data_IF_095108776074
#
_entry.id   IF_095108776074
#
_cell.length_a   1.000
_cell.length_b   1.000
_cell.length_c   1.000
_cell.angle_alpha   90.00
_cell.angle_beta   90.00
_cell.angle_gamma   90.00
#
_symmetry.space_group_name_H-M   'P 1'
#
loop_
_entity.id
_entity.type
_entity.pdbx_description
1 polymer ?
#
# COMPACT_ATOMS: atom_id res chain seq x y z
N UNK A 1 -39.74 21.82 -23.29
CA UNK A 1 -38.36 22.13 -22.41
C UNK A 1 -38.15 21.45 -21.12
N UNK A 2 -39.31 20.96 -20.30
CA UNK A 2 -38.98 20.22 -18.68
C UNK A 2 -38.45 18.91 -19.05
N UNK A 3 -38.61 17.74 -20.25
CA UNK A 3 -38.59 16.65 -20.25
C UNK A 3 -36.58 16.50 -20.70
N UNK A 4 -36.34 17.68 -21.09
CA UNK A 4 -34.71 17.44 -21.40
C UNK A 4 -34.15 18.54 -20.31
N UNK A 5 -34.88 18.91 -19.30
CA UNK A 5 -33.90 19.22 -18.29
C UNK A 5 -33.82 17.49 -17.19
N UNK A 6 -34.84 17.52 -17.20
CA UNK A 6 -34.93 16.10 -16.40
C UNK A 6 -34.44 14.95 -16.27
N UNK A 7 -33.74 14.96 -17.56
CA UNK A 7 -32.89 14.16 -18.54
C UNK A 7 -31.48 14.63 -18.03
N UNK A 8 -30.91 15.53 -18.31
CA UNK A 8 -30.04 16.29 -17.75
C UNK A 8 -29.52 15.91 -16.13
N UNK A 9 -30.85 16.19 -15.60
CA UNK A 9 -30.27 15.77 -13.87
C UNK A 9 -30.24 14.55 -13.53
N UNK A 10 -30.60 13.36 -14.32
CA UNK A 10 -30.87 11.99 -13.92
C UNK A 10 -29.21 11.89 -14.56
N UNK A 11 -28.67 12.70 -15.40
CA UNK A 11 -27.37 11.86 -15.58
C UNK A 11 -26.18 12.38 -15.04
N UNK A 12 -26.88 13.77 -14.16
CA UNK A 12 -25.38 14.08 -13.34
C UNK A 12 -25.75 13.97 -12.13
N UNK A 13 -26.93 13.25 -11.26
CA UNK A 13 -27.03 12.29 -10.32
C UNK A 13 -26.56 10.75 -10.58
N UNK A 14 -26.16 10.08 -11.81
CA UNK A 14 -25.99 8.97 -11.75
C UNK A 14 -24.31 8.94 -11.95
N UNK A 15 -23.72 9.85 -12.16
CA UNK A 15 -22.16 10.27 -12.67
C UNK A 15 -21.41 10.00 -11.06
N UNK A 16 -22.01 9.72 -9.45
CA UNK A 16 -21.50 10.60 -8.42
C UNK A 16 -20.74 8.86 -7.93
N UNK A 17 -21.30 7.76 -8.15
CA UNK A 17 -21.19 6.97 -7.17
C UNK A 17 -19.70 5.92 -7.82
N UNK A 18 -18.64 5.94 -7.35
CA UNK A 18 -17.50 5.61 -7.26
C UNK A 18 -15.88 6.37 -6.55
N UNK A 19 -16.29 7.16 -6.02
CA UNK A 19 -15.39 7.49 -5.11
C UNK A 19 -14.85 6.76 -4.11
N UNK A 20 -13.96 5.19 -4.42
CA UNK A 20 -13.40 4.10 -3.58
C UNK A 20 -12.92 4.90 -2.70
N UNK A 21 -13.58 5.01 -1.29
CA UNK A 21 -13.41 5.34 0.21
C UNK A 21 -11.33 4.95 -0.31
N UNK A 22 -10.43 5.60 -0.16
CA UNK A 22 -8.98 5.17 -0.02
C UNK A 22 -8.65 5.18 1.57
N UNK A 23 -9.60 4.80 1.97
CA UNK A 23 -9.41 4.74 3.75
C UNK A 23 -10.36 3.87 4.58
N UNK A 24 -9.99 3.31 5.32
CA UNK A 24 -10.84 2.47 6.54
C UNK A 24 -10.67 2.42 8.11
N UNK A 25 -11.36 2.07 8.99
CA UNK A 25 -11.08 2.39 9.98
C UNK A 25 -11.86 0.99 11.04
N UNK A 26 -11.30 0.44 11.56
CA UNK A 26 -11.58 -0.78 12.94
C UNK A 26 -11.34 -2.23 11.89
N UNK A 27 -9.72 -1.77 11.43
CA UNK A 27 -9.36 -3.15 10.30
C UNK A 27 -8.68 -4.02 10.99
N UNK A 28 -8.66 -5.35 11.06
CA UNK A 28 -7.86 -6.14 11.54
C UNK A 28 -6.37 -6.22 10.80
N UNK A 29 -5.58 -6.11 11.53
CA UNK A 29 -4.13 -6.28 10.84
C UNK A 29 -2.91 -7.76 11.51
N UNK A 30 -3.00 -8.55 11.06
CA UNK A 30 -2.24 -9.52 11.32
C UNK A 30 -0.70 -8.91 11.55
N UNK A 31 0.50 -10.27 11.38
CA UNK A 31 1.21 -10.07 10.95
C UNK A 31 1.89 -10.98 10.27
N UNK A 32 3.05 -10.93 9.25
CA UNK A 32 3.97 -12.08 8.27
C UNK A 32 5.58 -12.17 8.94
N UNK A 33 6.33 -12.58 8.56
CA UNK A 33 7.66 -13.02 8.57
C UNK A 33 8.05 -12.45 6.88
N UNK A 34 7.97 -11.41 6.34
CA UNK A 34 8.73 -11.08 4.84
C UNK A 34 9.80 -10.90 5.65
N UNK A 35 10.38 -10.23 6.19
CA UNK A 35 11.91 -10.17 6.85
C UNK A 35 12.60 -9.25 5.29
N UNK A 36 12.08 -8.02 5.09
CA UNK A 36 12.82 -7.54 3.55
C UNK A 36 14.06 -7.41 4.13
N UNK A 37 14.34 -6.63 5.29
CA UNK A 37 16.17 -6.47 5.29
C UNK A 37 16.94 -7.47 5.11
N UNK A 38 16.31 -8.89 5.45
CA UNK A 38 17.08 -9.97 5.06
C UNK A 38 17.07 -10.91 4.02
N UNK A 39 16.19 -10.36 3.62
CA UNK A 39 15.88 -11.18 1.79
C UNK A 39 16.35 -9.71 1.28
N UNK A 40 16.97 -8.62 1.12
CA UNK A 40 17.78 -7.84 0.40
C UNK A 40 16.86 -6.42 -0.16
N UNK A 41 15.43 -6.82 0.69
CA UNK A 41 14.56 -6.15 0.25
C UNK A 41 14.08 -6.49 -1.47
N UNK A 42 14.00 -7.70 -1.96
CA UNK A 42 13.94 -8.53 -2.88
C UNK A 42 12.36 -8.75 -2.47
N UNK A 43 11.30 -8.73 -3.35
CA UNK A 43 10.19 -9.00 -3.28
C UNK A 43 10.18 -10.50 -4.20
N UNK A 44 10.46 -11.00 -5.00
CA UNK A 44 10.74 -12.12 -5.83
C UNK A 44 11.96 -13.69 -4.86
N UNK A 45 12.32 -12.73 -3.61
CA UNK A 45 13.19 -14.09 -3.61
C UNK A 45 12.54 -15.26 -2.74
N UNK A 46 12.34 -16.30 -2.70
CA UNK A 46 11.83 -17.24 -2.75
C UNK A 46 11.13 -17.90 -1.08
N UNK A 47 11.67 -17.14 0.03
CA UNK A 47 11.08 -17.09 1.11
C UNK A 47 10.33 -15.81 1.20
N UNK A 48 9.92 -15.00 0.57
CA UNK A 48 8.85 -13.83 -0.14
C UNK A 48 8.11 -14.42 -0.81
N UNK A 49 8.40 -14.49 -1.74
CA UNK A 49 7.53 -14.60 -3.20
C UNK A 49 5.57 -14.00 -2.93
N UNK A 50 6.26 -12.32 -2.77
CA UNK A 50 5.30 -11.19 -2.72
C UNK A 50 4.29 -11.30 -4.26
N UNK A 51 3.20 -10.98 -3.94
CA UNK A 51 2.14 -11.41 -4.86
C UNK A 51 2.77 -10.16 -6.21
N UNK A 52 3.27 -8.85 -5.60
CA UNK A 52 3.67 -7.94 -6.78
C UNK A 52 4.58 -7.84 -7.03
N UNK A 53 5.76 -9.08 -7.30
CA UNK A 53 6.92 -9.15 -7.12
C UNK A 53 7.12 -9.04 -8.74
N UNK A 54 5.55 -9.79 -9.78
CA UNK A 54 5.57 -9.57 -10.86
C UNK A 54 5.92 -8.38 -11.76
N UNK A 55 5.43 -7.45 -11.15
CA UNK A 55 5.64 -5.83 -11.42
C UNK A 55 6.66 -4.65 -10.83
N UNK A 56 6.49 -5.24 -9.53
CA UNK A 56 7.79 -4.21 -8.90
C UNK A 56 9.43 -4.99 -8.15
N UNK A 57 9.31 -6.03 -8.38
CA UNK A 57 10.68 -6.50 -8.20
C UNK A 57 12.09 -6.11 -9.06
N UNK A 58 11.50 -5.39 -10.24
CA UNK A 58 12.59 -4.32 -10.94
C UNK A 58 12.89 -2.94 -10.28
N UNK A 59 12.47 -2.85 -9.27
CA UNK A 59 12.33 -1.35 -8.82
C UNK A 59 13.88 -1.16 -8.14
N UNK A 60 14.14 0.24 -7.99
CA UNK A 60 15.13 0.07 -7.66
C UNK A 60 15.30 -0.27 -5.79
N UNK A 61 16.71 -0.62 -4.85
CA UNK A 61 17.10 -0.94 -3.82
C UNK A 61 16.08 0.42 -2.51
N UNK A 62 16.76 1.54 -3.52
CA UNK A 62 15.73 2.65 -2.39
C UNK A 62 14.35 2.89 -2.38
N UNK A 63 13.98 2.71 -3.65
CA UNK A 63 12.29 2.44 -3.64
C UNK A 63 11.65 1.50 -2.65
N UNK A 64 12.24 0.29 -3.27
CA UNK A 64 12.10 -1.31 -2.45
C UNK A 64 12.16 -1.23 -0.66
N UNK A 65 13.12 -0.45 0.04
CA UNK A 65 13.08 -0.19 0.75
C UNK A 65 13.20 1.07 2.10
N UNK A 66 12.72 1.92 0.87
CA UNK A 66 11.99 3.15 1.57
C UNK A 66 11.00 3.24 2.64
N UNK A 67 9.66 2.14 2.68
CA UNK A 67 9.36 2.35 4.10
C UNK A 67 9.04 0.43 4.18
N UNK A 68 8.40 0.00 5.24
CA UNK A 68 8.21 -1.63 5.56
C UNK A 68 7.32 -1.64 4.39
N UNK A 69 7.03 -3.76 4.72
CA UNK A 69 6.23 -4.45 3.55
C UNK A 69 5.07 -4.52 4.09
N UNK A 70 3.84 -4.83 3.63
CA UNK A 70 2.50 -5.17 4.04
C UNK A 70 1.90 -5.75 2.88
N UNK A 71 0.69 -6.86 3.04
CA UNK A 71 -0.27 -7.44 2.27
C UNK A 71 -1.44 -6.73 2.47
N UNK A 72 -2.26 -6.85 1.49
CA UNK A 72 -3.18 -5.77 1.90
C UNK A 72 -4.75 -6.54 1.20
N UNK A 73 -5.85 -6.52 1.84
CA UNK A 73 -7.05 -6.81 1.70
C UNK A 73 -8.44 -6.47 1.95
N UNK A 74 -7.76 -5.15 2.67
CA UNK A 74 -8.97 -4.12 3.52
C UNK A 74 -9.88 -4.12 2.70
N UNK A 75 -11.38 -3.19 3.39
CA UNK A 75 -12.58 -3.31 3.30
C UNK A 75 -12.72 -2.42 1.87
N UNK A 76 -11.78 -1.21 1.83
CA UNK A 76 -11.64 0.03 0.95
C UNK A 76 -10.26 0.38 0.36
N UNK A 77 -10.76 0.73 -1.11
CA UNK A 77 -9.27 1.36 -1.90
C UNK A 77 -8.91 -0.22 -2.55
N UNK A 78 -8.36 0.11 -3.92
CA UNK A 78 -7.92 -0.72 -4.55
C UNK A 78 -7.15 -1.55 -4.22
N UNK A 79 -7.71 -3.68 -4.57
CA UNK A 79 -6.43 -4.52 -4.47
C UNK A 79 -6.15 -5.03 -5.36
N UNK A 80 -5.53 -6.32 -5.05
CA UNK A 80 -4.61 -6.99 -5.74
C UNK A 80 -3.70 -5.84 -6.54
N UNK A 81 -3.60 -6.29 -7.96
CA UNK A 81 -2.25 -5.55 -8.88
C UNK A 81 -2.72 -3.93 -8.88
N UNK A 82 -3.81 -3.89 -8.37
CA UNK A 82 -4.09 -2.24 -8.51
C UNK A 82 -3.78 -1.32 -7.14
N UNK A 83 -3.41 -2.19 -6.07
CA UNK A 83 -2.78 -1.88 -5.13
C UNK A 83 -1.41 -2.09 -4.82
N UNK A 84 -0.50 -2.82 -5.67
CA UNK A 84 0.76 -2.97 -5.69
C UNK A 84 1.95 -1.35 -5.85
N UNK A 85 2.69 -1.69 -4.54
CA UNK A 85 3.47 -0.35 -4.65
C UNK A 85 2.76 0.74 -4.05
N UNK A 86 1.48 1.12 -3.79
CA UNK A 86 1.14 2.30 -3.30
C UNK A 86 1.36 2.16 -2.15
N UNK A 87 1.43 3.42 -1.23
CA UNK A 87 1.57 2.78 0.65
C UNK A 87 0.19 3.62 1.32
N UNK A 88 0.58 2.82 2.22
CA UNK A 88 -0.37 3.24 3.24
C UNK A 88 -0.28 3.50 4.57
N UNK A 89 -0.41 4.34 5.39
CA UNK A 89 -0.35 5.13 6.40
C UNK A 89 -1.43 4.33 7.36
N UNK A 90 -0.79 3.60 8.11
CA UNK A 90 -1.50 2.71 9.11
C UNK A 90 -1.42 3.14 10.50
N UNK A 91 -2.14 3.24 11.46
CA UNK A 91 -2.41 3.74 12.75
C UNK A 91 -3.07 2.80 13.87
N UNK A 92 -2.12 2.11 14.80
CA UNK A 92 -2.97 1.26 15.56
C UNK A 92 -3.74 2.02 16.55
N UNK A 93 -4.94 1.83 16.42
CA UNK A 93 -6.30 2.54 17.14
C UNK A 93 -5.85 2.38 18.84
N UNK A 94 -5.45 1.31 19.63
CA UNK A 94 -5.56 1.32 20.68
C UNK A 94 -4.47 2.36 21.40
N UNK A 95 -3.75 2.55 20.55
CA UNK A 95 -1.95 3.47 21.09
C UNK A 95 -2.19 4.34 20.02
N UNK A 96 -2.39 4.67 19.30
CA UNK A 96 -2.47 6.04 18.34
C UNK A 96 -1.11 6.08 17.81
N UNK A 97 -0.34 5.40 17.87
CA UNK A 97 1.14 4.83 16.99
C UNK A 97 0.47 4.79 15.13
N UNK A 98 1.67 5.30 14.62
CA UNK A 98 1.27 5.47 13.25
C UNK A 98 2.71 4.62 12.17
N UNK A 99 2.31 4.51 11.44
CA UNK A 99 3.53 4.04 10.23
C UNK A 99 3.33 4.03 8.74
N UNK A 100 4.12 4.67 7.82
CA UNK A 100 3.94 3.97 6.48
C UNK A 100 4.30 2.78 6.04
N UNK A 101 3.56 2.17 5.67
CA UNK A 101 4.10 0.70 4.93
C UNK A 101 3.66 1.01 3.30
N UNK A 102 4.70 0.20 2.61
CA UNK A 102 4.28 -0.36 0.87
C UNK A 102 3.27 -1.73 0.32
N UNK A 103 2.62 -1.57 0.21
CA UNK A 103 1.75 -2.30 0.01
C UNK A 103 2.41 -3.65 -1.06
N UNK A 104 2.94 -4.53 -1.05
CA UNK A 104 4.42 -5.61 -1.99
C UNK A 104 3.19 -7.13 -1.91
N UNK A 105 2.06 -7.27 -1.63
CA UNK A 105 1.63 -8.15 -1.46
C UNK A 105 -0.33 -8.19 -0.97
N UNK A 106 -1.19 -9.07 -1.55
CA UNK A 106 -2.52 -9.50 -1.27
C UNK A 106 -2.45 -10.24 0.28
N UNK A 107 -3.79 -10.20 0.70
CA UNK A 107 -4.04 -10.99 1.67
C UNK A 107 -5.56 -11.38 1.65
N UNK A 108 -5.81 -12.56 2.38
CA UNK A 108 -7.57 -13.25 2.30
C UNK A 108 -7.92 -12.86 3.92
N UNK A 109 -7.75 -12.26 5.03
CA UNK A 109 -8.27 -12.20 6.24
C UNK A 109 -9.21 -10.56 6.14
N UNK A 110 -9.37 -9.72 5.10
CA UNK A 110 -9.83 -8.93 5.01
C UNK A 110 -9.40 -7.75 5.51
N UNK A 111 -8.17 -7.29 5.67
CA UNK A 111 -7.33 -6.29 6.49
C UNK A 111 -6.21 -5.78 5.66
N UNK A 112 -5.35 -5.91 6.54
CA UNK A 112 -4.14 -5.92 6.24
C UNK A 112 -3.10 -7.26 6.49
N UNK A 113 -2.32 -7.86 6.59
CA UNK A 113 -0.62 -8.61 7.05
C UNK A 113 0.56 -7.44 6.80
N UNK A 114 0.98 -7.34 7.99
CA UNK A 114 2.09 -6.54 8.31
C UNK A 114 3.48 -7.28 8.62
N UNK A 115 4.58 -6.55 7.88
CA UNK A 115 5.91 -7.03 8.11
C UNK A 115 6.23 -7.17 9.79
N UNK A 116 6.48 -7.81 10.43
CA UNK A 116 6.80 -7.91 11.86
C UNK A 116 7.60 -7.16 11.91
N UNK A 117 9.24 -7.07 11.48
CA UNK A 117 10.01 -6.58 12.01
C UNK A 117 9.92 -4.79 11.16
N UNK A 118 9.58 -4.69 10.14
CA UNK A 118 9.20 -3.28 9.72
C UNK A 118 8.10 -2.07 9.97
N UNK A 119 7.02 -3.16 10.58
CA UNK A 119 6.06 -2.61 10.61
C UNK A 119 5.03 -2.81 12.15
N UNK A 120 4.38 -3.61 12.07
CA UNK A 120 3.95 -4.53 12.87
C UNK A 120 3.98 -4.15 14.80
N UNK A 121 5.60 -4.95 14.82
CA UNK A 121 5.92 -4.25 15.96
C UNK A 121 6.51 -3.06 16.09
N UNK A 122 6.58 -1.84 15.07
CA UNK A 122 6.46 -0.36 15.47
C UNK A 122 5.23 0.25 16.02
N UNK A 123 4.05 -0.47 15.31
CA UNK A 123 2.76 0.31 16.40
C UNK A 123 2.13 -0.43 17.62
N UNK A 124 2.65 -2.03 17.38
CA UNK A 124 2.21 -2.28 18.47
C UNK A 124 3.04 -2.05 20.03
N UNK A 125 2.93 -0.56 20.41
CA UNK A 125 3.54 -0.14 20.99
C UNK A 125 3.26 -0.43 22.66
N UNK A 126 2.25 -1.44 22.59
CA UNK A 126 1.89 -1.75 24.51
C UNK A 126 2.18 -3.67 24.27
N UNK A 127 2.44 -4.37 23.51
CA UNK A 127 2.71 -5.53 22.89
C UNK A 127 1.36 -6.08 23.29
N UNK A 128 0.02 -5.50 23.05
CA UNK A 128 -1.24 -5.93 23.45
C UNK A 128 -1.92 -6.82 21.48
N UNK A 129 -1.30 -6.28 21.08
CA UNK A 129 -1.23 -6.85 19.69
C UNK A 129 -0.44 -8.31 19.77
N UNK A 130 0.46 -8.15 19.67
CA UNK A 130 1.46 -9.59 19.70
C UNK A 130 0.44 -10.16 20.27
N UNK A 131 -0.11 -10.27 21.93
CA UNK A 131 -0.21 -11.02 22.63
C UNK A 131 -2.04 -11.47 22.35
N UNK A 132 -2.68 -10.47 21.11
CA UNK A 132 -3.84 -11.21 20.63
C UNK A 132 -3.56 -11.88 19.40
N UNK A 133 -2.62 -11.78 18.98
CA UNK A 133 -2.06 -12.22 17.42
C UNK A 133 -2.26 -11.35 16.30
N UNK A 134 -2.68 -9.91 16.50
CA UNK A 134 -3.42 -8.54 15.48
C UNK A 134 -3.86 -7.30 16.30
N UNK A 135 -3.42 -6.64 15.67
CA UNK A 135 -4.20 -5.08 15.79
C UNK A 135 -5.36 -5.18 15.22
N UNK A 136 -6.24 -3.98 15.69
CA UNK A 136 -7.08 -3.07 14.69
C UNK A 136 -6.35 -1.78 14.61
N UNK A 137 -6.73 -1.60 13.61
CA UNK A 137 -6.29 -0.33 12.89
C UNK A 137 -7.17 0.51 11.61
N UNK A 138 -6.59 1.81 11.56
CA UNK A 138 -7.33 2.88 10.63
C UNK A 138 -6.14 2.80 9.65
N UNK A 139 -6.50 2.85 8.22
CA UNK A 139 -5.42 2.59 7.22
C UNK A 139 -6.28 3.87 6.52
N UNK A 140 -4.71 4.61 5.59
CA UNK A 140 -5.40 5.80 4.69
C UNK A 140 -4.35 5.63 3.29
N UNK A 141 -4.32 5.54 1.71
CA UNK A 141 -3.04 5.92 1.31
C UNK A 141 -3.41 6.97 1.17
N UNK A 142 -1.37 6.91 1.10
CA UNK A 142 -1.04 8.07 0.86
C UNK A 142 -0.14 8.33 -0.44
N UNK A 143 0.34 8.81 -1.06
CA UNK A 143 1.46 9.22 -1.59
C UNK A 143 2.92 8.72 -1.20
N UNK A 144 3.45 7.72 -1.85
CA UNK A 144 4.79 7.79 -1.36
C UNK A 144 6.27 8.34 -1.25
N UNK A 145 5.61 9.27 -1.95
CA UNK A 145 6.83 9.90 -2.69
C UNK A 145 8.11 9.85 -2.67
N UNK A 146 7.51 8.74 -4.01
CA UNK A 146 9.02 8.41 -4.32
C UNK A 146 9.96 8.74 -5.26
N UNK A 147 8.90 10.24 -6.09
CA UNK A 147 9.63 10.64 -6.82
C UNK A 147 10.30 12.18 -6.16
N UNK A 148 10.52 12.17 -5.13
CA UNK A 148 11.01 13.42 -4.11
C UNK A 148 12.67 12.63 -3.90
N UNK A 149 13.45 11.76 -4.11
CA UNK A 149 14.80 11.60 -3.63
C UNK A 149 15.18 11.38 -5.13
N UNK A 150 16.07 12.57 -5.56
CA UNK A 150 17.24 12.89 -5.68
C UNK A 150 17.54 14.25 -6.91
N UNK A 151 17.66 14.68 -6.01
CA UNK A 151 18.03 16.67 -5.93
C UNK A 151 19.01 16.99 -4.61
N UNK A 152 20.07 16.18 -4.93
CA UNK A 152 21.28 16.42 -4.05
C UNK A 152 22.26 16.28 -5.46
N UNK A 153 22.35 17.84 -6.24
CA UNK A 153 23.26 18.17 -7.01
C UNK A 153 23.60 17.77 -8.23
N UNK A 154 23.25 16.73 -8.49
CA UNK A 154 23.71 16.16 -10.16
C UNK A 154 22.31 15.34 -11.11
N UNK A 155 22.78 16.43 -12.03
CA UNK A 155 21.42 16.45 -13.66
C UNK A 155 21.91 15.09 -14.20
N UNK A 156 21.09 14.21 -14.37
CA UNK A 156 21.15 13.37 -15.21
C UNK A 156 19.37 13.02 -15.44
N UNK A 157 19.72 13.28 -17.31
CA UNK A 157 18.63 13.11 -18.04
C UNK A 157 18.85 11.78 -17.20
N UNK A 158 17.05 11.44 -17.48
CA UNK A 158 16.72 10.01 -17.28
C UNK A 158 16.43 9.83 -18.99
N UNK A 159 17.00 8.94 -19.56
CA UNK A 159 17.02 8.45 -20.98
C UNK A 159 15.03 7.97 -21.41
N UNK A 160 14.81 8.74 -22.33
CA UNK A 160 13.67 8.40 -22.73
C UNK A 160 13.15 7.04 -23.51
N UNK A 161 12.21 6.55 -22.74
CA UNK A 161 12.18 4.92 -22.78
C UNK A 161 11.83 4.89 -24.71
N UNK A 162 12.65 4.47 -25.27
CA UNK A 162 12.74 3.68 -26.56
C UNK A 162 11.91 2.86 -26.90
N UNK A 163 10.80 2.69 -27.21
CA UNK A 163 10.52 1.35 -27.78
C UNK A 163 10.57 1.26 -29.07
N UNK A 164 11.59 0.18 -28.98
CA UNK A 164 12.36 -0.51 -29.78
C UNK A 164 10.89 -1.97 -30.14
N UNK A 165 10.32 -1.75 -31.20
CA UNK A 165 9.74 -2.71 -31.70
C UNK A 165 10.59 -3.42 -32.76
N UNK A 166 10.60 -4.79 -32.86
CA UNK A 166 11.17 -5.41 -33.82
C UNK A 166 10.37 -6.99 -33.38
#
# INVERSE_FOLDING_TARGET
MAARLALVAALLCAGAAAAAAQQASNVRATYHYYRPAQNGWDLGAPTVSAYCSTWDAGKPFSWRSKYGWTAFCGPAGPRGQASCGRCIRVTNTGTGAQITARIVDQCANGGLDLDWDTVFVKIDTDGMGYQRGHLIVNYQFVDCRDNRINFHGKNETLPASTHVVE
#
